data_IF_300219819078
#
_entry.id   IF_300219819078
#
_cell.length_a   1.000
_cell.length_b   1.000
_cell.length_c   1.000
_cell.angle_alpha   90.00
_cell.angle_beta   90.00
_cell.angle_gamma   90.00
#
_symmetry.space_group_name_H-M   'P 1'
#
loop_
_entity.id
_entity.type
_entity.pdbx_description
1 polymer ?
#
# COMPACT_ATOMS: atom_id res chain seq x y z
N UNK A 1 21.26 3.32 5.60
CA UNK A 1 21.76 4.04 4.77
C UNK A 1 21.73 5.74 5.49
N UNK A 2 22.96 6.52 5.67
CA UNK A 2 23.11 7.98 5.78
C UNK A 2 22.55 9.04 5.23
N UNK A 3 22.35 9.96 4.99
CA UNK A 3 22.41 10.58 3.88
C UNK A 3 23.86 11.31 3.65
N UNK A 4 24.10 11.18 2.48
CA UNK A 4 25.79 11.59 2.16
C UNK A 4 25.20 13.20 2.93
N UNK A 5 27.13 13.28 3.85
CA UNK A 5 27.60 14.36 4.08
C UNK A 5 28.38 14.80 3.57
N UNK A 6 28.28 16.60 2.98
CA UNK A 6 28.86 16.83 2.19
C UNK A 6 28.99 18.95 2.36
N UNK A 7 30.16 19.77 2.29
CA UNK A 7 29.64 21.02 1.97
C UNK A 7 29.72 21.59 0.64
N UNK A 8 29.72 20.81 0.10
CA UNK A 8 28.81 20.92 -1.63
C UNK A 8 28.57 19.93 -2.13
N UNK A 9 27.68 20.34 -3.44
CA UNK A 9 27.20 19.16 -4.50
C UNK A 9 28.02 18.42 -5.16
N UNK A 10 29.19 18.40 -5.34
CA UNK A 10 30.16 17.59 -5.94
C UNK A 10 31.15 16.90 -4.38
N UNK A 11 30.80 16.93 -3.55
CA UNK A 11 31.51 16.67 -2.36
C UNK A 11 30.57 15.33 -1.50
N UNK A 12 29.03 15.82 -2.05
CA UNK A 12 27.99 15.15 -1.87
C UNK A 12 28.01 14.35 -2.93
N UNK A 13 27.83 14.37 -3.99
CA UNK A 13 27.99 13.34 -5.09
C UNK A 13 28.80 12.21 -5.06
N UNK A 14 30.28 12.99 -4.87
CA UNK A 14 31.37 11.94 -4.78
C UNK A 14 31.89 10.75 -3.59
N UNK A 15 30.98 11.17 -2.27
CA UNK A 15 30.03 11.37 -1.25
C UNK A 15 29.00 9.75 -0.84
N UNK A 16 28.59 9.81 -2.34
CA UNK A 16 27.12 8.76 -2.02
C UNK A 16 27.50 7.71 -2.69
N UNK A 17 27.28 6.10 -2.62
CA UNK A 17 27.24 5.57 -2.53
C UNK A 17 25.77 4.57 -2.37
N UNK A 18 25.12 3.76 -3.07
CA UNK A 18 24.37 2.86 -2.92
C UNK A 18 24.74 1.72 -2.43
N UNK A 19 24.07 1.06 -0.70
CA UNK A 19 24.08 0.58 -0.22
C UNK A 19 23.17 -0.24 -0.53
N UNK A 20 22.98 -1.38 -1.85
CA UNK A 20 21.86 -2.38 -1.94
C UNK A 20 22.45 -3.63 -2.19
N UNK A 21 21.97 -4.30 -0.80
CA UNK A 21 21.80 -5.91 -0.55
C UNK A 21 21.31 -6.83 -1.61
N UNK A 22 22.40 -7.73 -1.92
CA UNK A 22 21.83 -9.19 -3.05
C UNK A 22 20.85 -9.06 -3.05
N UNK A 23 20.17 -9.62 -1.21
CA UNK A 23 19.41 -10.11 -1.30
C UNK A 23 18.07 -9.06 0.19
N UNK A 24 16.90 -8.29 -0.12
CA UNK A 24 15.94 -7.67 0.09
C UNK A 24 14.68 -7.87 -0.16
N UNK A 25 13.73 -8.51 1.11
CA UNK A 25 12.16 -8.77 1.16
C UNK A 25 11.45 -7.13 1.54
N UNK A 26 10.50 -6.59 1.29
CA UNK A 26 10.11 -5.52 1.88
C UNK A 26 9.56 -5.77 2.83
N UNK A 27 8.89 -6.66 2.95
CA UNK A 27 7.94 -7.47 4.35
C UNK A 27 9.06 -7.24 5.64
N UNK A 28 10.12 -7.81 5.36
CA UNK A 28 10.81 -8.27 6.16
C UNK A 28 10.98 -6.59 7.20
N UNK A 29 11.65 -5.34 6.08
CA UNK A 29 11.81 -3.70 6.22
C UNK A 29 11.15 -3.30 6.76
N UNK A 30 9.54 -3.19 6.13
CA UNK A 30 8.54 -3.05 6.29
C UNK A 30 7.36 -3.00 7.43
N UNK A 31 7.54 -5.01 8.19
CA UNK A 31 6.45 -4.84 8.95
C UNK A 31 7.16 -5.52 10.24
N UNK A 32 8.26 -7.05 9.40
CA UNK A 32 8.39 -8.04 10.23
C UNK A 32 9.73 -7.25 11.68
N UNK A 33 10.29 -6.46 11.30
CA UNK A 33 11.39 -6.19 11.96
C UNK A 33 10.77 -5.45 13.19
N UNK A 34 9.66 -4.98 13.06
CA UNK A 34 8.67 -4.14 13.84
C UNK A 34 7.74 -5.11 15.26
N UNK A 35 7.63 -6.44 14.51
CA UNK A 35 6.54 -7.10 15.34
C UNK A 35 6.89 -7.89 16.32
N UNK A 36 7.61 -7.67 16.86
CA UNK A 36 8.44 -8.02 18.51
C UNK A 36 7.93 -7.24 19.98
N UNK A 37 7.35 -6.09 19.21
CA UNK A 37 6.83 -5.30 19.77
C UNK A 37 5.23 -5.44 19.38
N UNK A 38 4.77 -6.34 20.36
CA UNK A 38 3.05 -6.48 20.40
C UNK A 38 2.44 -5.63 20.35
N UNK A 39 2.67 -4.57 21.11
CA UNK A 39 2.08 -2.90 20.88
C UNK A 39 1.99 -1.81 20.07
N UNK A 40 2.79 -1.93 19.47
CA UNK A 40 3.40 -0.77 18.28
C UNK A 40 2.23 -0.98 17.26
N UNK A 41 1.25 -0.37 17.13
CA UNK A 41 0.57 -0.25 15.97
C UNK A 41 0.80 0.44 15.12
N UNK A 42 0.76 -0.52 13.78
CA UNK A 42 1.25 -0.18 12.48
C UNK A 42 0.21 0.65 11.69
N UNK A 43 -1.31 0.27 12.20
CA UNK A 43 -2.01 0.45 11.41
C UNK A 43 -3.70 1.34 12.23
N UNK A 44 -3.60 2.60 11.95
CA UNK A 44 -5.12 2.38 12.29
C UNK A 44 -6.33 2.56 11.56
N UNK A 45 -7.45 1.59 11.34
CA UNK A 45 -8.39 1.95 10.16
C UNK A 45 -10.19 2.19 11.34
N UNK A 46 -10.35 3.54 10.31
CA UNK A 46 -11.54 4.07 10.85
C UNK A 46 -12.55 3.81 9.33
N UNK A 47 -13.55 2.75 9.81
CA UNK A 47 -14.29 2.76 8.96
C UNK A 47 -15.77 3.43 9.05
N UNK A 48 -16.45 3.06 8.07
CA UNK A 48 -17.31 4.49 7.49
C UNK A 48 -18.85 4.88 8.58
N UNK A 49 -18.39 4.37 9.69
CA UNK A 49 -19.50 4.22 11.00
C UNK A 49 -18.91 5.41 11.94
N UNK A 50 -16.88 5.40 11.24
CA UNK A 50 -16.40 5.94 12.61
C UNK A 50 -15.79 4.93 13.74
N UNK A 51 -16.10 4.15 13.39
CA UNK A 51 -15.67 3.52 14.51
C UNK A 51 -14.29 2.83 14.06
N UNK A 52 -13.02 2.73 14.78
CA UNK A 52 -11.77 2.85 14.61
C UNK A 52 -11.20 1.57 15.48
N UNK A 53 -10.49 0.94 14.30
CA UNK A 53 -9.56 -0.28 14.85
C UNK A 53 -8.36 -0.30 14.67
N UNK A 54 -7.56 -0.71 15.47
CA UNK A 54 -6.24 -0.44 15.50
C UNK A 54 -5.26 -1.99 15.53
N UNK A 55 -4.32 -2.35 14.24
CA UNK A 55 -3.96 -3.52 13.96
C UNK A 55 -2.36 -3.02 14.64
N UNK A 56 -1.66 -4.18 15.11
CA UNK A 56 -0.29 -3.88 15.90
C UNK A 56 0.81 -4.38 14.39
N UNK A 57 1.49 -4.16 14.17
CA UNK A 57 2.65 -4.96 13.72
C UNK A 57 2.72 -6.09 13.45
N UNK A 58 2.82 -6.80 14.85
CA UNK A 58 2.39 -8.41 15.16
C UNK A 58 0.97 -9.05 14.36
N UNK A 59 0.35 -8.25 14.78
CA UNK A 59 -1.22 -9.11 14.10
C UNK A 59 -1.45 -8.49 12.19
N UNK A 60 -0.72 -7.12 11.85
CA UNK A 60 -0.63 -7.32 10.80
C UNK A 60 0.64 -8.15 9.69
N UNK A 61 1.51 -8.58 10.71
CA UNK A 61 2.28 -9.70 10.52
C UNK A 61 2.14 -10.97 10.28
N UNK A 62 0.97 -11.52 11.31
CA UNK A 62 0.28 -13.07 11.57
C UNK A 62 -0.73 -13.11 10.19
N UNK A 63 -1.80 -11.91 10.27
CA UNK A 63 -2.84 -12.15 9.12
C UNK A 63 -1.99 -12.20 7.77
N UNK A 64 -0.70 -11.29 7.52
CA UNK A 64 -0.20 -11.78 6.29
C UNK A 64 0.72 -13.25 5.57
N UNK A 65 1.05 -13.42 7.12
CA UNK A 65 1.74 -15.00 6.90
C UNK A 65 0.41 -15.89 6.71
N UNK A 66 -0.63 -15.75 7.19
CA UNK A 66 -1.94 -16.38 7.04
C UNK A 66 -2.69 -16.63 5.63
N UNK A 67 -2.45 -14.88 5.23
CA UNK A 67 -2.74 -14.85 3.07
C UNK A 67 -1.75 -14.95 2.60
N UNK A 68 -0.84 -15.86 3.10
CA UNK A 68 0.89 -16.11 2.06
C UNK A 68 0.39 -17.66 2.11
N UNK A 69 0.06 -18.17 2.97
CA UNK A 69 -0.13 -19.95 3.35
C UNK A 69 -1.35 -19.96 2.59
N UNK A 70 -2.16 -19.16 2.69
CA UNK A 70 -3.48 -19.25 1.75
C UNK A 70 -3.15 -19.39 0.13
N UNK A 71 -2.08 -18.30 -0.12
CA UNK A 71 -1.61 -18.28 -1.66
C UNK A 71 -1.01 -19.68 -2.15
N UNK A 72 -0.22 -20.15 -1.22
CA UNK A 72 0.37 -21.23 -1.40
C UNK A 72 -0.06 -22.48 -1.43
N UNK A 73 -1.42 -22.98 -0.99
CA UNK A 73 -2.78 -23.88 -0.71
C UNK A 73 -3.20 -23.47 -1.76
N UNK A 74 -3.41 -22.13 -2.92
CA UNK A 74 -3.53 -22.12 -3.77
C UNK A 74 -2.81 -22.40 -5.34
N UNK A 75 -1.83 -23.09 -5.23
CA UNK A 75 -1.25 -23.30 -6.14
C UNK A 75 -0.45 -21.53 -7.16
N UNK A 76 -0.31 -20.37 -5.59
CA UNK A 76 0.00 -19.08 -6.03
C UNK A 76 1.99 -19.06 -5.69
N UNK A 77 2.67 -19.14 -6.01
CA UNK A 77 4.19 -18.92 -5.72
C UNK A 77 5.18 -18.04 -6.37
N UNK A 78 6.29 -18.03 -5.40
CA UNK A 78 7.09 -16.64 -6.22
C UNK A 78 7.00 -16.36 -7.69
N UNK A 79 6.58 -14.94 -7.76
CA UNK A 79 7.19 -14.80 -9.64
C UNK A 79 5.52 -14.43 -9.89
N UNK A 80 4.78 -15.43 -9.52
CA UNK A 80 3.06 -15.08 -9.54
C UNK A 80 2.74 -13.86 -9.73
N UNK A 81 1.68 -13.26 -9.99
CA UNK A 81 0.68 -12.25 -9.99
C UNK A 81 -0.17 -12.32 -8.96
N UNK A 82 -1.11 -11.36 -8.36
CA UNK A 82 -2.14 -11.71 -7.24
C UNK A 82 -2.76 -9.75 -7.68
N UNK A 83 -3.61 -9.62 -8.21
CA UNK A 83 -4.18 -8.52 -8.43
C UNK A 83 -5.40 -8.02 -7.11
N UNK A 84 -4.75 -6.50 -6.56
CA UNK A 84 -5.44 -6.38 -5.28
C UNK A 84 -6.19 -5.47 -5.81
N UNK A 85 -7.07 -5.47 -6.10
CA UNK A 85 -8.21 -4.50 -6.12
C UNK A 85 -8.79 -3.75 -4.92
N UNK A 86 -8.29 -2.99 -4.43
CA UNK A 86 -9.17 -2.47 -2.85
C UNK A 86 -8.87 -0.73 -2.56
N UNK A 87 -9.60 -0.48 -1.35
CA UNK A 87 -9.25 1.09 -0.91
C UNK A 87 -8.36 0.59 -0.10
N UNK A 88 -7.75 1.84 1.09
CA UNK A 88 -7.23 2.13 1.80
C UNK A 88 -8.07 1.04 3.03
N UNK A 89 -7.67 0.07 3.20
CA UNK A 89 -8.20 -0.72 4.21
C UNK A 89 -6.54 -1.89 4.96
N UNK A 90 -7.07 -2.19 5.71
CA UNK A 90 -6.36 -3.52 6.77
C UNK A 90 -6.19 -4.39 5.68
N UNK A 91 -6.94 -5.17 4.97
CA UNK A 91 -6.88 -6.11 3.71
C UNK A 91 -5.98 -5.72 2.58
N UNK A 92 -6.03 -4.45 2.34
CA UNK A 92 -5.52 -3.78 0.86
C UNK A 92 -3.89 -4.10 1.70
N UNK A 93 -3.66 -3.78 3.04
CA UNK A 93 -2.52 -3.49 3.40
C UNK A 93 -1.80 -4.87 3.32
N UNK A 94 -2.22 -5.91 4.42
CA UNK A 94 -1.91 -7.27 4.30
C UNK A 94 -1.79 -7.75 3.08
N UNK A 95 -2.72 -8.19 2.07
CA UNK A 95 -2.82 -8.21 0.29
C UNK A 95 -0.99 -8.35 -0.32
N UNK A 96 -1.02 -6.48 0.20
CA UNK A 96 0.42 -6.60 -0.36
C UNK A 96 2.15 -6.89 0.12
N UNK A 97 1.63 -6.87 1.40
CA UNK A 97 2.77 -7.41 2.19
C UNK A 97 2.87 -8.62 2.21
N UNK A 98 2.09 -9.84 2.38
CA UNK A 98 1.63 -11.23 2.19
C UNK A 98 2.53 -11.88 0.86
N UNK A 99 2.13 -10.82 -0.52
CA UNK A 99 2.65 -10.97 -1.62
C UNK A 99 4.15 -11.17 -1.76
N UNK A 100 4.57 -9.48 -0.93
CA UNK A 100 6.10 -9.61 -0.71
C UNK A 100 6.34 -11.01 0.17
N UNK A 101 6.08 -11.01 1.34
CA UNK A 101 6.24 -12.20 1.81
C UNK A 101 6.98 -13.62 0.93
N UNK A 102 5.83 -13.90 0.57
CA UNK A 102 5.49 -15.12 -0.74
C UNK A 102 6.42 -14.71 -1.77
N UNK A 103 6.79 -13.83 -2.35
CA UNK A 103 7.62 -13.18 -3.46
C UNK A 103 7.02 -13.38 -4.83
N UNK A 104 6.15 -13.17 -4.58
CA UNK A 104 4.61 -12.59 -5.24
C UNK A 104 4.49 -11.45 -6.04
N UNK A 105 4.33 -11.01 -7.52
CA UNK A 105 4.05 -9.76 -7.73
C UNK A 105 2.46 -9.35 -7.32
N UNK A 106 2.70 -8.15 -6.55
CA UNK A 106 1.39 -7.44 -6.23
C UNK A 106 1.26 -6.78 -7.42
N UNK A 107 -0.33 -6.78 -7.62
CA UNK A 107 -0.80 -5.76 -9.28
C UNK A 107 -1.44 -4.60 -8.73
N UNK A 108 -1.26 -3.56 -8.61
CA UNK A 108 -2.29 -2.80 -8.33
C UNK A 108 -3.50 -2.03 -9.10
N UNK A 109 -4.75 -2.34 -8.31
CA UNK A 109 -6.08 -2.08 -9.85
C UNK A 109 -7.33 -0.98 -8.85
N UNK A 110 -7.33 0.06 -9.53
CA UNK A 110 -8.10 0.73 -8.51
C UNK A 110 -9.44 0.46 -8.70
N UNK A 111 -9.89 0.32 -7.87
CA UNK A 111 -11.77 0.37 -7.44
C UNK A 111 -12.48 1.10 -8.69
N UNK A 112 -11.94 2.40 -8.99
CA UNK A 112 -12.47 3.44 -9.87
C UNK A 112 -12.22 2.71 -11.60
N UNK A 113 -12.06 1.24 -11.20
CA UNK A 113 -11.70 0.80 -13.18
C UNK A 113 -12.98 0.44 -13.25
N UNK A 114 -13.36 0.45 -14.56
CA UNK A 114 -14.61 0.08 -15.68
C UNK A 114 -14.12 -1.61 -15.58
N UNK A 115 -15.27 -2.37 -16.24
CA UNK A 115 -14.33 -4.02 -16.89
C UNK A 115 -13.27 -3.99 -17.88
N UNK A 116 -12.98 -3.14 -18.90
CA UNK A 116 -12.05 -2.92 -20.00
C UNK A 116 -10.60 -2.84 -19.14
N UNK A 117 -10.64 -1.92 -18.09
CA UNK A 117 -9.21 -1.63 -17.12
C UNK A 117 -9.17 -2.38 -16.42
N UNK A 118 -9.83 -3.19 -15.69
CA UNK A 118 -9.53 -4.39 -15.24
C UNK A 118 -9.18 -5.58 -16.12
N UNK A 119 -10.10 -5.95 -17.07
CA UNK A 119 -9.39 -6.52 -18.14
C UNK A 119 -8.36 -6.96 -18.25
N UNK A 120 -7.65 -5.87 -19.09
CA UNK A 120 -6.17 -5.63 -19.45
C UNK A 120 -5.32 -5.46 -18.42
N UNK A 121 -5.51 -5.12 -16.87
CA UNK A 121 -4.82 -5.90 -15.71
C UNK A 121 -4.67 -6.86 -15.35
N UNK A 122 -5.59 -7.68 -15.24
CA UNK A 122 -5.85 -8.65 -15.16
C UNK A 122 -5.05 -10.00 -16.20
N UNK A 123 -5.39 -9.55 -17.71
CA UNK A 123 -4.75 -10.45 -18.77
C UNK A 123 -3.19 -9.90 -19.11
N UNK A 124 -3.27 -8.52 -18.41
CA UNK A 124 -1.49 -8.13 -19.15
C UNK A 124 -0.61 -8.84 -17.67
N UNK A 125 -0.91 -9.30 -16.48
CA UNK A 125 -0.57 -9.70 -15.50
C UNK A 125 -0.50 -11.07 -15.90
N UNK A 126 -0.89 -11.44 -16.56
CA UNK A 126 -1.90 -13.01 -16.44
C UNK A 126 -2.00 -13.37 -14.46
N UNK A 127 -2.66 -12.76 -14.10
CA UNK A 127 -2.99 -13.00 -12.52
C UNK A 127 -3.42 -14.40 -12.28
N UNK A 128 -3.09 -14.88 -10.94
CA UNK A 128 -4.21 -15.99 -10.68
C UNK A 128 -4.80 -15.61 -9.67
N UNK A 129 -4.91 -14.54 -8.88
CA UNK A 129 -5.76 -13.92 -7.96
C UNK A 129 -5.77 -12.82 -8.10
N UNK A 130 -7.61 -12.38 -7.90
CA UNK A 130 -7.74 -10.83 -7.68
C UNK A 130 -8.85 -10.89 -6.29
N UNK A 131 -8.18 -9.96 -5.28
CA UNK A 131 -8.45 -9.71 -4.37
C UNK A 131 -9.39 -8.33 -4.71
N UNK A 132 -10.71 -8.32 -3.85
CA UNK A 132 -11.46 -7.21 -3.93
C UNK A 132 -12.53 -7.09 -3.03
N UNK A 133 -13.60 -6.08 -3.08
CA UNK A 133 -14.96 -6.39 -2.14
C UNK A 133 -16.04 -6.69 -2.81
N UNK A 134 -17.16 -6.72 -2.16
CA UNK A 134 -18.22 -7.03 -2.85
C UNK A 134 -18.58 -6.56 -3.85
N UNK A 135 -18.77 -5.24 -3.49
CA UNK A 135 -19.08 -3.71 -4.48
C UNK A 135 -18.28 -3.69 -5.94
N UNK A 136 -17.31 -4.11 -6.16
CA UNK A 136 -16.73 -4.52 -7.10
C UNK A 136 -16.80 -5.99 -7.63
N UNK A 137 -16.86 -6.74 -7.17
CA UNK A 137 -16.88 -8.29 -7.54
C UNK A 137 -17.92 -8.39 -8.93
N UNK A 138 -18.61 -7.80 -8.98
CA UNK A 138 -19.54 -7.85 -10.36
C UNK A 138 -18.88 -7.30 -11.96
N UNK A 139 -17.75 -6.27 -11.11
CA UNK A 139 -16.79 -6.05 -12.57
C UNK A 139 -16.02 -7.41 -12.93
N UNK A 140 -15.60 -7.75 -11.76
CA UNK A 140 -14.24 -8.68 -12.17
C UNK A 140 -14.77 -9.96 -12.75
N UNK A 141 -15.67 -10.59 -12.54
CA UNK A 141 -17.19 -12.00 -13.24
C UNK A 141 -17.23 -11.32 -14.48
N UNK A 142 -17.27 -10.39 -14.82
CA UNK A 142 -17.66 -9.48 -16.22
C UNK A 142 -17.00 -9.79 -17.45
N UNK A 143 -15.58 -10.02 -16.42
CA UNK A 143 -14.63 -10.41 -17.63
C UNK A 143 -13.71 -10.99 -17.30
N UNK A 144 -13.80 -12.32 -15.87
CA UNK A 144 -13.16 -13.56 -15.52
C UNK A 144 -13.17 -14.33 -16.49
N UNK A 145 -14.45 -14.54 -17.81
CA UNK A 145 -13.87 -15.75 -18.79
C UNK A 145 -12.82 -15.16 -20.13
N UNK A 146 -12.29 -13.91 -20.05
CA UNK A 146 -11.58 -13.42 -20.63
C UNK A 146 -10.13 -13.50 -19.87
N UNK A 147 -10.09 -14.00 -18.89
CA UNK A 147 -9.13 -13.64 -18.10
C UNK A 147 -8.62 -15.34 -17.58
N UNK A 148 -8.07 -16.34 -18.43
CA UNK A 148 -8.09 -17.70 -18.36
C UNK A 148 -7.29 -17.97 -17.27
N UNK A 149 -6.03 -17.10 -17.41
CA UNK A 149 -5.00 -17.38 -15.90
C UNK A 149 -5.95 -17.05 -14.36
N UNK A 150 -7.12 -16.01 -14.12
CA UNK A 150 -7.38 -15.68 -12.79
C UNK A 150 -8.34 -16.87 -12.47
N UNK A 151 -7.80 -17.43 -11.58
CA UNK A 151 -8.47 -18.99 -10.84
C UNK A 151 -8.91 -18.63 -9.95
N UNK A 152 -8.60 -17.71 -9.20
CA UNK A 152 -9.48 -17.47 -7.55
C UNK A 152 -9.77 -15.92 -7.32
N UNK A 153 -10.97 -15.81 -7.08
CA UNK A 153 -10.95 -14.31 -6.68
C UNK A 153 -11.60 -14.70 -5.11
N UNK A 154 -10.18 -13.55 -4.18
CA UNK A 154 -10.64 -13.79 -2.52
C UNK A 154 -12.07 -12.17 -2.29
N UNK A 155 -12.65 -12.17 -1.48
CA UNK A 155 -13.29 -11.30 -1.34
C UNK A 155 -13.26 -10.66 0.17
N UNK A 156 -13.24 -9.28 0.44
CA UNK A 156 -13.20 -9.21 1.80
C UNK A 156 -14.60 -8.91 2.85
N UNK A 157 -15.52 -9.46 2.28
CA UNK A 157 -16.69 -9.23 2.84
C UNK A 157 -17.04 -10.56 3.08
N UNK A 158 -17.62 -10.59 4.28
CA UNK A 158 -18.04 -11.58 4.98
C UNK A 158 -19.81 -12.35 4.01
N UNK A 159 -20.31 -11.31 2.70
CA UNK A 159 -21.00 -12.27 2.40
C UNK A 159 -20.87 -13.17 1.20
N UNK A 160 -20.32 -14.11 0.92
CA UNK A 160 -19.77 -14.44 -0.06
C UNK A 160 -20.80 -15.28 -1.62
N UNK A 161 -20.07 -14.38 -2.66
CA UNK A 161 -20.40 -15.42 -3.14
C UNK A 161 -20.07 -16.60 -4.09
N UNK A 162 -20.87 -17.73 -4.16
CA UNK A 162 -20.49 -18.65 -4.85
C UNK A 162 -19.24 -18.88 -5.96
N UNK A 163 -18.65 -19.52 -5.43
CA UNK A 163 -17.37 -19.05 -6.32
C UNK A 163 -16.15 -18.08 -6.01
N UNK A 164 -16.39 -17.69 -4.66
CA UNK A 164 -15.32 -16.81 -4.50
C UNK A 164 -14.57 -17.03 -3.03
N UNK A 165 -13.79 -16.98 -2.55
CA UNK A 165 -13.28 -16.91 -0.75
C UNK A 165 -13.37 -16.13 -0.45
N UNK A 166 -13.89 -16.41 0.78
CA UNK A 166 -13.97 -15.05 2.51
C UNK A 166 -12.49 -14.82 2.79
N UNK A 167 -12.02 -13.73 2.48
CA UNK A 167 -10.85 -13.21 2.85
C UNK A 167 -10.77 -13.34 4.43
N UNK A 168 -11.33 -13.01 5.47
CA UNK A 168 -10.83 -13.22 7.03
C UNK A 168 -11.24 -14.86 6.88
N UNK A 169 -12.36 -15.41 6.58
CA UNK A 169 -12.75 -16.52 7.51
C UNK A 169 -11.30 -17.81 6.36
N UNK A 170 -11.17 -17.57 5.31
CA UNK A 170 -9.98 -18.10 4.47
C UNK A 170 -8.78 -18.25 5.49
N UNK A 171 -8.10 -16.79 5.76
CA UNK A 171 -6.82 -17.00 6.56
C UNK A 171 -6.86 -17.41 7.67
N UNK A 172 -8.30 -17.54 8.85
CA UNK A 172 -8.42 -18.15 10.09
C UNK A 172 -8.09 -19.52 9.87
N UNK A 173 -8.00 -20.67 8.75
CA UNK A 173 -8.15 -21.45 8.74
C UNK A 173 -6.22 -21.86 8.14
N UNK A 174 -5.69 -21.19 8.10
CA UNK A 174 -4.48 -20.88 7.77
C UNK A 174 -3.27 -20.81 9.29
N UNK A 175 -1.87 -21.42 9.26
CA UNK A 175 -0.79 -20.93 9.81
C UNK A 175 -0.84 -20.16 10.01
N UNK A 176 -0.45 -19.43 11.56
CA UNK A 176 0.26 -17.73 11.73
C UNK A 176 1.48 -17.67 11.48
N UNK A 177 2.34 -18.53 10.90
CA UNK A 177 3.59 -18.44 10.71
C UNK A 177 3.98 -18.50 9.39
N UNK A 178 4.91 -18.23 9.05
CA UNK A 178 5.37 -18.27 7.15
C UNK A 178 6.50 -17.77 7.25
N UNK A 179 7.50 -18.29 6.60
CA UNK A 179 8.86 -18.23 6.22
C UNK A 179 8.92 -17.62 5.08
N UNK A 180 9.37 -15.95 5.22
CA UNK A 180 9.45 -14.77 4.32
C UNK A 180 10.72 -15.61 3.02
N UNK A 181 10.24 -15.47 1.98
CA UNK A 181 10.94 -15.58 0.68
C UNK A 181 12.30 -14.87 0.54
N UNK A 182 13.30 -15.57 0.05
CA UNK A 182 14.25 -15.00 0.28
C UNK A 182 14.42 -14.29 -0.99
N UNK A 183 14.07 -13.51 -1.11
CA UNK A 183 13.85 -12.36 -2.88
C UNK A 183 14.99 -11.40 -2.96
N UNK A 184 15.58 -11.90 -4.26
CA UNK A 184 16.73 -10.88 -4.45
C UNK A 184 16.03 -9.27 -4.31
N UNK A 185 16.87 -8.50 -4.35
CA UNK A 185 16.70 -6.82 -4.59
C UNK A 185 16.22 -6.47 -6.21
N UNK A 186 16.78 -7.09 -6.57
CA UNK A 186 15.85 -7.18 -8.21
C UNK A 186 14.85 -7.70 -8.65
N UNK A 187 14.19 -8.81 -7.48
CA UNK A 187 13.01 -9.36 -7.89
C UNK A 187 12.03 -8.31 -8.20
N UNK A 188 11.34 -8.49 -9.24
CA UNK A 188 9.65 -7.86 -9.23
C UNK A 188 8.92 -7.95 -8.15
N UNK A 189 8.48 -7.03 -6.99
CA UNK A 189 7.78 -6.89 -5.84
C UNK A 189 6.27 -6.59 -6.13
N UNK A 190 5.92 -5.33 -7.08
CA UNK A 190 4.93 -5.07 -7.31
C UNK A 190 4.85 -4.43 -9.40
N UNK A 191 3.37 -4.58 -9.61
CA UNK A 191 3.45 -3.67 -11.06
C UNK A 191 2.26 -2.87 -10.60
N UNK A 192 2.77 -1.44 -11.18
CA UNK A 192 2.00 -0.43 -11.32
C UNK A 192 1.41 0.14 -13.15
N UNK A 193 0.37 -0.06 -13.35
CA UNK A 193 0.66 0.17 -14.25
C UNK A 193 0.14 2.48 -15.32
N UNK A 194 0.64 2.76 -16.13
CA UNK A 194 1.24 4.16 -16.20
C UNK A 194 0.06 4.55 -17.85
N UNK A 195 -0.29 5.48 -17.84
CA UNK A 195 -0.93 6.14 -18.94
C UNK A 195 0.80 6.70 -19.63
N UNK A 196 0.62 5.34 -20.69
CA UNK A 196 1.68 5.68 -21.71
C UNK A 196 1.48 6.83 -22.76
N UNK A 197 2.30 7.78 -23.34
CA UNK A 197 1.84 8.38 -24.03
C UNK A 197 1.17 8.39 -25.40
N UNK A 198 1.19 7.20 -25.52
CA UNK A 198 0.54 6.15 -26.94
C UNK A 198 0.02 5.01 -26.58
N UNK A 199 -1.50 4.91 -26.66
CA UNK A 199 -2.19 3.92 -26.24
C UNK A 199 -2.75 3.44 -25.19
N UNK A 200 -3.14 1.85 -24.57
CA UNK A 200 -3.18 0.98 -23.53
C UNK A 200 -2.04 1.28 -22.58
N UNK A 201 -2.44 1.75 -21.24
CA UNK A 201 -1.52 1.68 -20.02
C UNK A 201 -0.31 0.47 -19.82
N UNK A 202 0.53 0.55 -19.70
CA UNK A 202 1.72 -0.40 -19.56
C UNK A 202 2.32 -0.69 -18.60
N UNK A 203 1.80 -1.58 -17.95
CA UNK A 203 2.10 -2.52 -16.60
C UNK A 203 4.12 -2.00 -16.19
N UNK A 204 4.69 -1.53 -15.37
CA UNK A 204 5.96 -1.01 -14.72
C UNK A 204 6.20 -1.92 -13.90
N UNK A 205 7.20 -2.55 -14.25
CA UNK A 205 8.39 -3.27 -12.77
C UNK A 205 8.68 -2.83 -11.87
N UNK A 206 8.46 -3.44 -10.67
CA UNK A 206 8.86 -2.14 -9.17
C UNK A 206 9.65 -3.19 -8.59
N UNK A 207 11.15 -3.41 -8.74
CA UNK A 207 11.61 -4.42 -7.94
C UNK A 207 11.58 -3.77 -6.29
N UNK A 208 12.01 -5.22 -5.60
CA UNK A 208 12.13 -4.68 -3.96
C UNK A 208 12.96 -3.52 -3.53
N UNK A 209 14.21 -3.84 -4.31
CA UNK A 209 15.35 -2.57 -3.98
C UNK A 209 14.30 -1.41 -4.10
N UNK A 210 13.51 -1.02 -5.32
CA UNK A 210 12.63 0.68 -4.93
C UNK A 210 12.33 1.32 -3.61
N UNK A 211 12.19 0.55 -2.61
CA UNK A 211 11.77 1.02 -1.41
C UNK A 211 13.36 1.70 -0.69
N UNK A 212 14.73 1.03 -0.95
CA UNK A 212 15.71 1.10 -0.73
C UNK A 212 16.38 2.50 -1.44
N UNK A 213 15.75 2.67 -2.58
CA UNK A 213 16.35 3.68 -3.48
C UNK A 213 15.34 5.20 -3.62
N UNK A 214 13.88 4.61 -2.53
CA UNK A 214 13.69 6.27 -2.47
C UNK A 214 13.83 6.67 -1.17
N UNK A 215 14.74 5.79 -0.43
CA UNK A 215 14.98 6.18 1.13
C UNK A 215 15.49 7.51 1.08
N UNK A 216 16.38 7.96 0.25
CA UNK A 216 17.34 9.75 0.42
C UNK A 216 16.24 10.55 0.20
N UNK A 217 14.85 10.57 -0.91
CA UNK A 217 13.85 11.25 -1.24
C UNK A 217 13.40 11.42 0.22
N UNK A 218 12.69 10.06 1.24
CA UNK A 218 12.14 10.10 2.16
C UNK A 218 12.30 10.83 3.71
N UNK A 219 13.94 10.55 3.72
CA UNK A 219 14.76 11.60 4.43
C UNK A 219 14.59 12.95 4.13
N UNK A 220 14.65 13.80 3.18
CA UNK A 220 14.43 14.99 2.84
C UNK A 220 13.10 15.61 2.75
N UNK A 221 12.28 14.49 1.80
CA UNK A 221 10.69 15.00 1.72
C UNK A 221 10.02 15.46 2.99
N UNK A 222 10.16 14.29 4.29
CA UNK A 222 9.68 14.01 5.47
C UNK A 222 10.41 15.30 6.61
N UNK A 223 11.19 15.57 6.37
CA UNK A 223 12.09 16.59 6.97
C UNK A 223 12.99 15.83 8.24
N UNK A 224 13.80 14.49 7.77
CA UNK A 224 14.04 13.81 8.17
C UNK A 224 13.60 12.71 9.02
N UNK A 225 12.69 12.65 8.33
CA UNK A 225 11.42 11.02 8.97
C UNK A 225 10.73 10.37 7.95
N UNK A 226 9.82 9.74 7.90
CA UNK A 226 8.91 9.44 9.08
C UNK A 226 9.94 9.40 10.08
N UNK A 227 9.20 9.56 11.25
CA UNK A 227 10.25 9.31 12.57
C UNK A 227 8.82 8.08 13.75
N UNK A 228 9.28 7.40 14.24
CA UNK A 228 8.04 6.43 14.66
C UNK A 228 7.12 6.70 15.10
N UNK A 229 7.02 7.64 16.06
CA UNK A 229 5.81 8.72 16.73
C UNK A 229 5.07 9.62 15.46
N UNK A 230 5.43 9.56 14.47
CA UNK A 230 4.85 10.45 13.56
C UNK A 230 3.54 8.99 13.05
N UNK A 231 2.68 10.23 12.66
CA UNK A 231 1.01 9.30 12.64
C UNK A 231 1.06 9.91 10.66
N UNK A 232 0.84 8.60 9.67
CA UNK A 232 0.76 9.36 8.23
C UNK A 232 -0.61 9.08 7.75
N UNK A 233 -1.27 10.33 6.98
CA UNK A 233 -2.25 9.58 6.09
C UNK A 233 -2.32 10.85 5.00
N UNK A 234 -3.24 10.34 3.96
CA UNK A 234 -3.34 10.85 2.80
C UNK A 234 -5.17 10.34 2.09
N UNK A 235 -5.42 11.34 1.56
CA UNK A 235 -6.46 10.84 0.72
C UNK A 235 -6.15 9.50 -0.61
N UNK A 236 -4.76 10.18 -0.87
CA UNK A 236 -4.22 9.27 -1.89
C UNK A 236 -4.79 7.56 -2.01
N UNK A 237 -5.33 7.17 -2.56
CA UNK A 237 -5.45 5.71 -2.28
C UNK A 237 -4.76 4.71 -2.60
N UNK A 238 -4.19 3.63 -2.11
CA UNK A 238 -2.93 2.87 -2.16
C UNK A 238 -2.94 1.92 -3.24
N UNK A 239 -3.84 2.02 -4.41
CA UNK A 239 -4.26 1.41 -5.92
C UNK A 239 -3.27 2.25 -6.26
N UNK A 240 -2.42 3.81 -6.18
CA UNK A 240 -1.46 4.28 -6.70
C UNK A 240 -0.18 4.78 -5.89
N UNK A 241 0.97 4.54 -6.77
CA UNK A 241 2.03 4.43 -5.95
C UNK A 241 2.46 5.73 -5.14
N UNK A 242 1.56 6.68 -5.23
CA UNK A 242 2.31 7.37 -4.22
C UNK A 242 1.58 7.21 -2.94
N UNK A 243 0.40 6.78 -2.79
CA UNK A 243 -0.28 6.47 -1.95
C UNK A 243 0.39 5.10 -1.22
N UNK A 244 0.53 4.41 -1.99
CA UNK A 244 1.45 3.11 -1.56
C UNK A 244 2.28 3.14 -0.68
N UNK A 245 3.48 3.46 -1.48
CA UNK A 245 5.13 4.12 -1.39
C UNK A 245 5.03 5.18 -0.12
N UNK A 246 4.35 6.06 -0.69
CA UNK A 246 4.53 7.48 0.17
C UNK A 246 4.33 7.67 1.53
N UNK A 247 2.94 6.53 1.78
CA UNK A 247 1.95 6.50 3.04
C UNK A 247 2.74 5.74 3.61
N UNK A 248 2.00 4.08 3.29
CA UNK A 248 1.89 3.08 3.81
C UNK A 248 3.24 2.37 3.84
N UNK A 249 4.11 2.25 3.09
CA UNK A 249 5.16 1.56 2.68
C UNK A 249 6.61 2.41 3.74
N UNK A 250 6.28 3.14 3.86
CA UNK A 250 7.51 4.45 3.86
C UNK A 250 7.31 4.86 5.87
N UNK A 251 5.92 4.83 6.15
CA UNK A 251 5.58 5.42 7.33
C UNK A 251 5.64 3.55 7.81
N UNK A 252 5.33 2.27 7.26
CA UNK A 252 6.13 1.41 7.92
C UNK A 252 7.05 0.94 7.79
N UNK A 253 7.97 1.52 7.25
CA UNK A 253 9.37 1.16 6.99
C UNK A 253 10.08 2.10 8.30
N UNK A 254 9.60 2.96 9.02
CA UNK A 254 10.24 4.03 9.65
C UNK A 254 9.49 3.31 11.39
N UNK A 255 8.55 2.61 11.11
CA UNK A 255 7.61 2.01 12.34
C UNK A 255 6.49 2.66 12.42
N UNK A 256 6.01 3.67 12.16
CA UNK A 256 5.15 4.76 12.27
C UNK A 256 4.01 4.31 11.76
N UNK A 257 2.83 4.82 12.66
CA UNK A 257 1.31 4.19 12.82
C UNK A 257 0.60 5.03 11.30
N UNK A 258 0.08 4.32 10.21
CA UNK A 258 -0.31 4.71 9.16
C UNK A 258 -1.89 4.69 9.75
N UNK A 259 -2.74 5.49 8.98
CA UNK A 259 -4.12 5.80 9.26
C UNK A 259 -4.65 5.58 7.83
N UNK A 260 -5.65 4.94 7.89
CA UNK A 260 -6.46 4.32 6.91
C UNK A 260 -8.25 4.43 6.98
N UNK A 261 -9.06 5.14 6.06
CA UNK A 261 -10.08 5.63 6.39
C UNK A 261 -10.85 5.55 5.25
N UNK A 262 -12.37 4.62 5.41
CA UNK A 262 -13.35 4.21 4.16
C UNK A 262 -14.06 5.71 3.55
N UNK A 263 -13.31 6.82 3.10
CA UNK A 263 -13.70 7.80 3.11
C UNK A 263 -14.12 7.73 1.56
N UNK A 264 -15.54 7.69 1.22
CA UNK A 264 -15.76 7.69 -0.11
C UNK A 264 -16.33 9.20 -1.02
N UNK A 265 -15.02 9.13 -1.10
CA UNK A 265 -14.64 10.35 -2.54
C UNK A 265 -14.03 11.51 -1.17
N UNK A 266 -13.16 12.15 -2.29
CA UNK A 266 -13.10 13.38 -1.44
C UNK A 266 -13.45 14.31 -0.69
N UNK A 267 -13.71 14.65 0.14
CA UNK A 267 -14.27 15.66 1.24
C UNK A 267 -13.60 16.25 2.12
N UNK A 268 -13.37 17.86 1.78
CA UNK A 268 -12.30 18.64 2.81
C UNK A 268 -12.64 18.81 4.13
N UNK A 269 -14.07 18.57 4.54
CA UNK A 269 -14.21 18.83 6.37
C UNK A 269 -13.99 17.42 6.65
N UNK A 270 -14.12 16.25 6.12
CA UNK A 270 -13.60 15.18 6.71
C UNK A 270 -12.40 15.25 6.74
N UNK A 271 -11.23 15.12 5.56
CA UNK A 271 -10.25 15.57 5.87
C UNK A 271 -9.45 16.52 6.67
N UNK A 272 -10.31 17.54 7.20
CA UNK A 272 -9.90 18.49 8.38
C UNK A 272 -9.92 17.28 9.43
N UNK A 273 -11.62 17.20 9.77
CA UNK A 273 -12.06 15.97 10.97
C UNK A 273 -10.44 14.83 11.42
N UNK A 274 -10.25 14.35 9.79
CA UNK A 274 -9.17 12.92 10.17
C UNK A 274 -8.16 13.67 10.48
N UNK A 275 -7.80 14.58 9.71
CA UNK A 275 -6.08 15.54 10.12
C UNK A 275 -6.14 15.19 11.96
N UNK A 276 -7.46 16.37 12.65
CA UNK A 276 -7.74 16.79 13.97
C UNK A 276 -7.53 15.16 15.18
N UNK A 277 -8.69 14.48 14.58
CA UNK A 277 -8.63 13.30 15.35
C UNK A 277 -7.62 12.35 15.68
N UNK A 278 -7.51 12.09 14.49
CA UNK A 278 -6.20 11.38 14.30
C UNK A 278 -4.85 11.61 14.50
N UNK A 279 -4.85 13.05 15.28
CA UNK A 279 -3.15 13.87 15.16
C UNK A 279 -2.42 13.06 14.26
N UNK A 280 -2.63 13.63 13.23
CA UNK A 280 -1.90 13.48 12.03
C UNK A 280 -0.98 14.29 11.68
N UNK A 281 0.61 13.89 12.10
CA UNK A 281 1.61 14.66 11.91
C UNK A 281 2.12 14.99 10.19
N UNK A 282 2.13 14.25 9.36
CA UNK A 282 2.52 13.81 8.29
C UNK A 282 1.27 13.48 6.90
N UNK A 283 1.17 14.09 6.28
CA UNK A 283 0.05 13.94 5.13
C UNK A 283 0.74 14.60 3.87
N UNK A 284 0.45 13.36 2.61
CA UNK A 284 0.18 13.96 1.47
C UNK A 284 -0.89 14.38 0.38
N UNK A 285 -1.07 15.46 0.72
CA UNK A 285 -1.78 15.97 -0.44
C UNK A 285 -1.77 16.85 -1.32
N UNK A 286 -2.14 16.31 -2.74
CA UNK A 286 -2.11 16.51 -3.42
C UNK A 286 -2.78 18.11 -4.23
N UNK A 287 -2.32 18.86 -4.85
CA UNK A 287 -2.38 20.41 -5.04
C UNK A 287 -4.16 20.84 -5.39
N UNK A 288 -4.60 19.24 -5.99
CA UNK A 288 -6.16 19.62 -6.44
C UNK A 288 -6.84 19.94 -4.63
N UNK A 289 -6.80 18.69 -4.07
CA UNK A 289 -6.63 18.01 -2.48
C UNK A 289 -7.04 19.80 -1.87
N UNK A 290 -5.12 20.21 -2.07
CA UNK A 290 -4.77 21.58 -1.00
C UNK A 290 -5.59 22.58 -1.41
N UNK A 291 -6.21 22.58 -2.84
CA UNK A 291 -7.01 23.61 -3.32
C UNK A 291 -8.55 23.43 -2.47
N UNK A 292 -9.26 22.63 -2.95
CA UNK A 292 -10.26 21.90 -2.22
C UNK A 292 -10.38 22.43 -0.49
N UNK A 293 -9.66 21.87 0.13
CA UNK A 293 -9.24 22.47 1.46
C UNK A 293 -9.51 23.76 1.71
N UNK A 294 -8.41 24.64 0.71
CA UNK A 294 -8.55 26.16 1.10
C UNK A 294 -9.81 26.62 0.88
N UNK A 295 -11.08 26.16 0.28
CA UNK A 295 -12.01 26.83 0.16
C UNK A 295 -13.02 26.38 1.36
N UNK A 296 -12.68 25.95 2.41
CA UNK A 296 -13.53 25.76 3.75
C UNK A 296 -12.63 26.81 4.77
N UNK A 297 -13.68 27.34 5.07
CA UNK A 297 -13.11 28.42 6.40
C UNK A 297 -13.35 27.50 7.57
N UNK A 298 -11.85 26.61 7.87
CA UNK A 298 -12.19 26.05 9.47
C UNK A 298 -11.23 26.53 10.22
N UNK A 299 -11.97 26.91 11.23
CA UNK A 299 -10.87 27.56 12.78
C UNK A 299 -10.27 26.15 13.33
N UNK A 300 -11.07 25.23 12.97
CA UNK A 300 -9.87 23.70 13.56
C UNK A 300 -8.78 23.55 12.64
N UNK A 301 -8.49 24.16 11.58
CA UNK A 301 -7.18 24.08 11.08
C UNK A 301 -5.95 24.80 11.68
N UNK A 302 -6.84 25.39 12.53
CA UNK A 302 -5.69 26.57 13.86
C UNK A 302 -4.50 25.11 14.36
N UNK A 303 -5.73 23.98 15.04
CA UNK A 303 -5.07 23.44 15.78
C UNK A 303 -4.09 22.15 15.22
N UNK A 304 -4.16 21.40 14.07
CA UNK A 304 -3.71 20.57 13.80
C UNK A 304 -1.78 20.35 14.42
N UNK A 305 -2.00 18.91 14.02
CA UNK A 305 -0.66 18.42 14.52
C UNK A 305 0.55 18.38 13.43
N UNK A 306 0.01 19.08 12.32
CA UNK A 306 1.50 18.87 10.86
C UNK A 306 2.55 18.75 11.18
N UNK A 307 3.24 18.42 11.11
CA UNK A 307 4.95 18.43 11.02
C UNK A 307 5.19 18.87 9.71
N UNK A 308 4.62 17.77 9.05
CA UNK A 308 5.19 17.57 7.19
C UNK A 308 3.57 17.48 6.45
N UNK A 309 3.40 18.34 5.37
CA UNK A 309 2.64 18.41 4.31
C UNK A 309 3.29 17.87 2.67
N UNK A 310 3.16 16.66 2.47
CA UNK A 310 3.65 16.27 0.90
C UNK A 310 2.76 16.82 -0.05
N UNK A 311 3.40 17.54 -1.07
CA UNK A 311 2.18 17.79 -2.86
C UNK A 311 3.30 17.81 -3.53
N UNK A 312 2.43 16.88 -4.53
CA UNK A 312 3.03 16.81 -5.90
C UNK A 312 2.33 15.81 -6.92
N UNK A 313 2.29 15.25 -8.14
CA UNK A 313 1.75 14.96 -9.32
C UNK A 313 0.94 15.94 -9.98
N UNK A 314 0.55 17.00 -9.73
CA UNK A 314 0.72 18.04 -10.66
C UNK A 314 0.88 19.84 -10.35
N UNK A 315 0.36 20.67 -10.74
CA UNK A 315 0.92 21.61 -10.66
C UNK A 315 0.31 22.40 -9.63
N UNK A 316 0.92 23.06 -8.65
CA UNK A 316 0.86 23.80 -7.21
C UNK A 316 -0.23 25.34 -7.35
#
# INVERSE_FOLDING_TARGET
MDLPVGTSYEEICDNFTWDIPEYFNIADAVCDRWADDPNLIALSHEAIDGSVTHYSFAQIKQYANQLANLMASLDVSRGDRVVVMLTQSPECAISHLACFKAGIVSCLASVLFGPDGIQHRLQGTAAKICITNAANLAKVRAVQSSCPELRHIIVIDDDVSEGTLPFWRSLAEQAETFQNVKTRSEDTAWISFTSGTTGQPKGVLMPHRLLLGNKPLFEYYYDYGPRQDDRLWSPADWAWIAGLINILLIGWYSGARVVSTDMQGFNAQEAFRILGEHKITVSLLTPTVLKLMRQIDNEESKALDLRVVLSGGEAV
#
